data_IF_584661209519
#
_entry.id   IF_584661209519
#
_cell.length_a   1.000
_cell.length_b   1.000
_cell.length_c   1.000
_cell.angle_alpha   90.00
_cell.angle_beta   90.00
_cell.angle_gamma   90.00
#
_symmetry.space_group_name_H-M   'P 1'
#
loop_
_entity.id
_entity.type
_entity.pdbx_description
1 polymer ?
#
# COMPACT_ATOMS: atom_id res chain seq x y z
N UNK A 1 -34.65 -27.17 -28.20
CA UNK A 1 -34.55 -26.12 -27.57
C UNK A 1 -33.08 -25.35 -27.14
N UNK A 2 -32.42 -25.23 -28.06
CA UNK A 2 -31.32 -25.01 -27.82
C UNK A 2 -30.84 -23.61 -27.17
N UNK A 3 -30.42 -22.30 -26.85
CA UNK A 3 -30.28 -21.62 -26.89
C UNK A 3 -29.08 -20.78 -27.39
N UNK A 4 -28.74 -20.37 -27.99
CA UNK A 4 -27.01 -20.14 -28.75
C UNK A 4 -27.45 -18.42 -27.92
N UNK A 5 -26.48 -18.42 -26.99
CA UNK A 5 -26.08 -16.73 -26.44
C UNK A 5 -25.13 -16.41 -28.17
N UNK A 6 -25.43 -15.85 -28.26
CA UNK A 6 -24.58 -14.82 -29.36
C UNK A 6 -23.74 -14.03 -27.97
N UNK A 7 -22.32 -14.52 -28.16
CA UNK A 7 -21.13 -13.52 -27.55
C UNK A 7 -21.36 -12.61 -28.52
N UNK A 8 -22.23 -11.62 -28.21
CA UNK A 8 -22.06 -10.29 -28.69
C UNK A 8 -20.48 -9.51 -28.96
N UNK A 9 -19.69 -9.89 -29.77
CA UNK A 9 -18.22 -9.20 -29.83
C UNK A 9 -18.48 -7.62 -29.49
N UNK A 10 -17.62 -7.48 -28.23
CA UNK A 10 -17.80 -6.01 -27.85
C UNK A 10 -17.11 -5.59 -28.84
N UNK A 11 -17.37 -4.13 -29.90
CA UNK A 11 -16.77 -3.38 -30.67
C UNK A 11 -15.87 -2.72 -30.01
N UNK A 12 -14.17 -2.64 -30.66
CA UNK A 12 -13.12 -1.75 -30.13
C UNK A 12 -13.49 -0.74 -30.18
N UNK A 13 -13.81 -0.71 -28.29
CA UNK A 13 -13.69 0.84 -28.16
C UNK A 13 -13.03 1.39 -27.89
N UNK A 14 -12.92 2.93 -27.67
CA UNK A 14 -11.38 4.04 -27.70
C UNK A 14 -10.77 4.22 -26.81
N UNK A 15 -9.36 4.31 -27.58
CA UNK A 15 -8.16 4.21 -26.67
C UNK A 15 -7.88 4.02 -25.16
N UNK A 16 -7.85 2.12 -24.88
CA UNK A 16 -7.69 2.03 -23.32
C UNK A 16 -6.76 2.81 -22.73
N UNK A 17 -6.92 3.06 -21.50
CA UNK A 17 -6.59 4.27 -20.61
C UNK A 17 -4.88 3.99 -20.67
N UNK A 18 -3.70 4.75 -20.56
CA UNK A 18 -2.64 5.16 -20.88
C UNK A 18 -1.84 3.69 -19.70
N UNK A 19 -2.48 3.40 -18.57
CA UNK A 19 -1.89 2.15 -18.31
C UNK A 19 -2.53 1.03 -18.60
N UNK A 20 -2.92 0.40 -19.42
CA UNK A 20 -3.05 -0.68 -20.55
C UNK A 20 -2.77 -0.54 -21.61
N UNK A 21 -2.01 -1.96 -21.96
CA UNK A 21 -1.47 -2.15 -22.98
C UNK A 21 -2.80 -3.34 -24.12
N UNK A 22 -2.34 -3.39 -24.54
CA UNK A 22 -3.56 -4.06 -26.31
C UNK A 22 -3.54 -5.16 -25.86
N UNK A 23 -3.05 -5.95 -25.12
CA UNK A 23 -3.34 -7.62 -24.44
C UNK A 23 -4.11 -7.49 -23.73
N UNK A 24 -4.48 -6.24 -22.33
CA UNK A 24 -4.75 -5.77 -21.56
C UNK A 24 -3.94 -6.16 -20.17
N UNK A 25 -2.65 -5.98 -20.39
CA UNK A 25 -1.76 -5.90 -19.35
C UNK A 25 -1.52 -4.77 -18.69
N UNK A 26 -0.91 -4.21 -17.95
CA UNK A 26 -0.42 -3.31 -17.03
C UNK A 26 0.42 -2.92 -17.81
N UNK A 27 0.43 -1.39 -17.91
CA UNK A 27 2.08 -0.63 -18.39
C UNK A 27 1.62 0.72 -17.12
N UNK A 28 3.08 0.80 -16.70
CA UNK A 28 3.42 2.13 -16.04
C UNK A 28 3.49 3.39 -16.95
N UNK A 29 2.54 4.50 -17.61
CA UNK A 29 2.48 5.46 -18.54
C UNK A 29 3.45 6.12 -18.43
N UNK A 30 4.42 6.52 -16.76
CA UNK A 30 5.29 7.32 -16.58
C UNK A 30 6.68 6.67 -17.11
N UNK A 31 7.72 7.77 -17.49
CA UNK A 31 9.24 7.20 -17.97
C UNK A 31 9.98 6.86 -16.72
N UNK A 32 9.53 7.10 -15.52
CA UNK A 32 10.26 6.49 -14.90
C UNK A 32 10.48 5.27 -14.69
N UNK A 33 9.92 4.10 -15.09
CA UNK A 33 9.44 2.72 -15.12
C UNK A 33 9.64 1.81 -16.19
N UNK A 34 11.47 1.96 -16.68
CA UNK A 34 11.87 1.10 -16.87
C UNK A 34 11.27 -0.09 -16.98
N UNK A 35 10.66 -0.87 -17.68
CA UNK A 35 10.43 -2.61 -17.91
C UNK A 35 11.42 -3.34 -17.80
N UNK A 36 12.12 -3.47 -16.51
CA UNK A 36 13.46 -4.63 -16.25
C UNK A 36 12.52 -6.01 -15.60
N UNK A 37 12.70 -6.90 -16.50
CA UNK A 37 11.65 -8.53 -16.70
C UNK A 37 12.88 -9.35 -15.16
N UNK A 38 13.94 -8.94 -15.06
CA UNK A 38 14.47 -9.33 -14.26
C UNK A 38 14.53 -8.65 -12.75
N UNK A 39 14.03 -7.38 -12.75
CA UNK A 39 14.57 -6.13 -11.96
C UNK A 39 14.11 -6.78 -10.29
N UNK A 40 12.81 -7.38 -10.33
CA UNK A 40 12.58 -7.97 -8.94
C UNK A 40 13.24 -9.10 -8.60
N UNK A 41 14.11 -10.27 -8.94
CA UNK A 41 15.14 -11.13 -9.09
C UNK A 41 16.44 -10.61 -8.54
N UNK A 42 16.86 -9.17 -9.05
CA UNK A 42 18.11 -8.86 -8.88
C UNK A 42 17.69 -8.01 -7.57
N UNK A 43 17.00 -6.52 -7.54
CA UNK A 43 16.78 -6.75 -6.23
C UNK A 43 16.62 -7.32 -5.03
N UNK A 44 15.82 -8.69 -5.04
CA UNK A 44 15.85 -9.67 -4.08
C UNK A 44 16.89 -10.05 -3.85
N UNK A 45 17.63 -10.13 -4.84
CA UNK A 45 19.66 -11.16 -4.70
C UNK A 45 20.15 -9.82 -3.76
N UNK A 46 20.39 -8.93 -4.11
CA UNK A 46 20.97 -7.51 -4.28
C UNK A 46 20.78 -7.14 -2.61
N UNK A 47 19.11 -7.30 -1.67
CA UNK A 47 18.94 -7.36 -0.42
C UNK A 47 19.09 -8.22 0.10
N UNK A 48 19.26 -9.42 -0.02
CA UNK A 48 19.64 -10.64 1.04
C UNK A 48 21.55 -10.80 1.12
N UNK A 49 22.48 -10.07 0.13
CA UNK A 49 23.65 -9.38 0.38
C UNK A 49 24.17 -8.52 1.28
N UNK A 50 23.08 -7.57 1.82
CA UNK A 50 23.16 -6.55 2.59
C UNK A 50 23.00 -7.22 4.16
N UNK A 51 24.33 -6.66 4.39
CA UNK A 51 24.08 -7.33 6.53
C UNK A 51 23.22 -5.88 6.83
N UNK A 52 22.03 -5.92 7.38
CA UNK A 52 21.82 -5.07 7.91
C UNK A 52 21.75 -4.75 9.57
N UNK A 53 21.90 -3.68 10.13
CA UNK A 53 22.26 -3.41 11.81
C UNK A 53 20.56 -4.49 12.56
N UNK A 54 21.40 -5.09 13.61
CA UNK A 54 19.94 -6.01 14.16
C UNK A 54 18.71 -4.95 14.51
N UNK A 55 17.53 -5.46 14.61
CA UNK A 55 16.15 -5.30 14.80
C UNK A 55 16.53 -4.71 16.22
N UNK A 56 16.00 -3.64 16.73
CA UNK A 56 15.58 -2.86 17.94
C UNK A 56 15.23 -3.96 18.64
N UNK A 57 15.03 -4.41 19.57
CA UNK A 57 14.38 -5.63 20.51
C UNK A 57 12.92 -4.62 20.54
N UNK A 58 11.71 -6.05 20.11
CA UNK A 58 10.47 -5.71 20.76
C UNK A 58 9.90 -4.80 21.60
N UNK A 59 9.57 -3.93 21.67
CA UNK A 59 9.02 -2.65 23.01
C UNK A 59 9.73 -1.95 23.32
N UNK A 60 10.90 -1.70 22.34
CA UNK A 60 11.92 -0.64 23.20
C UNK A 60 11.85 0.94 22.63
N UNK A 61 11.02 1.03 21.23
CA UNK A 61 10.61 1.79 20.39
C UNK A 61 9.59 2.57 21.56
N UNK A 62 10.09 3.79 21.67
CA UNK A 62 8.45 4.44 22.67
C UNK A 62 7.61 4.42 21.66
N UNK A 63 6.24 4.13 22.59
CA UNK A 63 4.81 4.56 22.21
C UNK A 63 4.22 5.37 23.09
N UNK A 64 3.26 6.40 21.88
CA UNK A 64 2.28 6.98 22.66
C UNK A 64 1.44 6.32 23.27
N UNK A 65 0.96 6.58 24.28
CA UNK A 65 -0.27 6.23 24.35
C UNK A 65 -1.12 7.35 24.24
N UNK A 66 -2.33 6.59 23.39
CA UNK A 66 -3.17 7.70 23.20
C UNK A 66 -4.50 7.79 24.60
N UNK A 67 -3.79 8.70 25.20
CA UNK A 67 -4.76 8.59 26.78
C UNK A 67 -6.40 9.24 26.40
N UNK A 68 -7.06 9.32 25.31
CA UNK A 68 -8.09 9.71 24.84
C UNK A 68 -8.37 9.69 23.32
N UNK A 69 -9.06 8.83 22.54
CA UNK A 69 -8.94 9.15 20.79
C UNK A 69 -10.54 9.69 21.19
N UNK A 70 -10.73 11.45 20.66
CA UNK A 70 -12.07 11.43 20.29
C UNK A 70 -12.09 11.24 19.04
N UNK A 71 -12.81 10.57 18.56
CA UNK A 71 -13.15 10.09 17.04
C UNK A 71 -13.25 11.23 15.98
N UNK A 72 -13.39 12.83 16.11
CA UNK A 72 -13.03 13.63 15.62
C UNK A 72 -12.18 14.67 16.81
N UNK A 73 -11.09 15.44 15.92
CA UNK A 73 -10.72 16.70 16.81
C UNK A 73 -11.87 17.94 16.69
N UNK A 74 -11.98 18.82 17.77
CA UNK A 74 -12.94 19.93 17.19
C UNK A 74 -12.51 20.71 15.78
N UNK A 75 -13.68 21.48 15.61
CA UNK A 75 -13.65 21.98 14.20
C UNK A 75 -12.45 22.71 14.14
N UNK A 76 -12.05 23.82 14.74
CA UNK A 76 -10.91 24.39 14.52
C UNK A 76 -9.33 23.98 15.30
N UNK A 77 -9.93 22.68 15.67
CA UNK A 77 -8.53 22.14 15.54
C UNK A 77 -7.90 21.47 14.35
N UNK A 78 -6.37 21.15 14.92
CA UNK A 78 -5.77 20.04 13.74
C UNK A 78 -5.00 19.22 14.57
N UNK A 79 -5.41 17.76 14.23
CA UNK A 79 -4.97 16.36 15.18
C UNK A 79 -4.14 15.57 13.53
N UNK A 80 -2.63 15.51 14.36
CA UNK A 80 -1.97 14.43 13.62
C UNK A 80 -1.59 13.48 14.81
N UNK A 81 -1.87 12.15 13.84
CA UNK A 81 -1.97 10.83 14.68
C UNK A 81 -0.76 10.14 13.78
N UNK A 82 0.84 10.10 14.48
CA UNK A 82 1.26 8.82 13.93
C UNK A 82 1.18 7.80 14.15
N UNK A 83 0.36 6.70 13.46
CA UNK A 83 -0.09 4.98 13.42
C UNK A 83 1.27 4.59 13.29
N UNK A 84 2.00 4.52 12.18
CA UNK A 84 3.50 3.95 11.71
C UNK A 84 3.30 3.50 10.41
N UNK A 85 4.81 3.50 9.90
CA UNK A 85 5.12 3.45 8.88
C UNK A 85 4.92 4.84 7.65
N UNK A 86 4.04 4.90 6.82
CA UNK A 86 3.22 6.45 6.24
C UNK A 86 1.81 6.30 6.47
N UNK A 87 1.46 5.05 7.78
CA UNK A 87 -0.09 5.58 8.03
C UNK A 87 -0.40 6.87 9.33
N UNK A 88 -0.85 7.63 8.77
CA UNK A 88 -1.20 8.78 9.87
C UNK A 88 -2.74 8.98 9.93
N UNK A 89 -3.30 9.40 10.99
CA UNK A 89 -4.37 9.86 11.28
C UNK A 89 -4.64 11.20 11.24
N UNK A 90 -4.73 12.10 10.05
CA UNK A 90 -4.91 13.55 10.36
C UNK A 90 -6.57 13.84 10.86
N UNK A 91 -6.81 14.52 11.62
CA UNK A 91 -8.23 15.07 12.35
C UNK A 91 -8.57 16.51 11.66
N UNK A 92 -9.15 17.15 10.88
CA UNK A 92 -9.40 18.97 10.41
C UNK A 92 -10.44 19.20 10.21
N UNK A 93 -10.89 19.82 10.88
CA UNK A 93 -12.34 20.36 10.11
C UNK A 93 -13.27 19.45 10.46
N UNK A 94 -13.29 18.81 11.60
CA UNK A 94 -14.72 17.73 11.97
C UNK A 94 -14.16 16.45 10.99
N UNK A 95 -12.81 16.60 9.77
CA UNK A 95 -12.73 15.29 9.04
C UNK A 95 -11.74 14.33 9.83
N UNK A 96 -11.75 12.98 9.21
CA UNK A 96 -10.99 12.25 9.74
C UNK A 96 -10.32 11.72 8.67
N UNK A 97 -8.43 12.31 8.09
CA UNK A 97 -8.60 11.21 6.69
C UNK A 97 -7.27 10.41 7.26
N UNK A 98 -7.11 9.27 6.29
CA UNK A 98 -5.82 8.10 6.72
C UNK A 98 -5.52 8.11 5.58
N UNK A 99 -3.92 8.13 5.92
CA UNK A 99 -3.17 7.78 4.39
C UNK A 99 -2.69 6.65 4.95
N UNK A 100 -2.28 5.98 3.41
CA UNK A 100 -1.84 4.33 3.23
C UNK A 100 -1.94 3.64 4.15
N UNK A 101 -3.14 2.72 4.92
CA UNK A 101 -3.50 2.25 5.88
C UNK A 101 -3.52 0.90 5.69
N UNK A 102 -2.06 0.51 6.57
CA UNK A 102 -1.78 -0.74 6.83
C UNK A 102 -1.34 -1.21 8.26
N UNK A 103 -3.13 -2.08 8.79
CA UNK A 103 -2.70 -2.61 10.03
C UNK A 103 -2.07 -4.01 10.24
N UNK A 104 -1.77 -5.01 9.12
CA UNK A 104 -1.33 -6.37 8.84
C UNK A 104 -0.14 -6.31 9.62
N UNK A 105 0.03 -7.19 9.77
CA UNK A 105 1.52 -8.06 10.42
C UNK A 105 2.58 -7.89 9.43
N UNK A 106 1.92 -7.93 7.85
CA UNK A 106 3.22 -7.86 6.94
C UNK A 106 2.94 -7.07 6.14
N UNK A 107 3.71 -6.08 5.06
CA UNK A 107 3.53 -5.75 3.87
C UNK A 107 3.80 -6.58 2.94
N UNK A 108 2.74 -7.31 2.26
CA UNK A 108 2.54 -8.57 1.59
C UNK A 108 1.76 -8.58 0.94
N UNK A 109 1.63 -9.16 0.12
CA UNK A 109 0.23 -10.00 -1.00
C UNK A 109 0.17 -11.83 0.07
N UNK A 110 0.90 -11.82 0.52
CA UNK A 110 1.11 -13.22 1.18
C UNK A 110 0.84 -13.14 2.58
N UNK A 111 0.63 -13.46 3.61
CA UNK A 111 0.75 -13.57 5.09
C UNK A 111 1.96 -14.32 5.73
N UNK A 112 2.22 -15.54 4.87
CA UNK A 112 3.66 -16.44 5.22
C UNK A 112 4.80 -15.95 5.52
N UNK A 113 4.94 -14.72 4.00
CA UNK A 113 6.28 -13.87 3.36
C UNK A 113 6.56 -12.48 3.30
N UNK A 114 7.26 -12.08 3.39
CA UNK A 114 7.26 -10.59 2.97
C UNK A 114 7.94 -9.54 4.36
N UNK A 115 8.07 -8.65 4.56
CA UNK A 115 8.43 -7.78 5.32
C UNK A 115 7.10 -7.85 6.56
N UNK A 116 7.99 -8.37 7.84
CA UNK A 116 7.03 -8.10 8.91
C UNK A 116 7.37 -6.60 9.65
N UNK A 117 6.18 -6.10 10.14
CA UNK A 117 6.63 -4.92 11.22
C UNK A 117 7.14 -5.48 12.23
N UNK A 118 7.46 -4.03 12.60
CA UNK A 118 8.37 -4.07 14.30
C UNK A 118 7.77 -3.72 15.13
N UNK A 119 7.03 -3.12 15.11
CA UNK A 119 6.09 -2.18 15.69
C UNK A 119 4.45 -2.93 15.89
N UNK A 120 3.87 -2.84 16.61
CA UNK A 120 2.15 -3.14 16.53
C UNK A 120 1.63 -1.48 16.06
N UNK A 121 1.02 -1.64 15.31
CA UNK A 121 -0.13 -0.29 14.92
C UNK A 121 -0.35 -0.08 16.12
N UNK A 122 -0.27 1.59 15.94
CA UNK A 122 -0.86 2.46 17.11
C UNK A 122 -0.45 2.77 18.12
#
# INVERSE_FOLDING_TARGET
MNLAASSSARAPDESLPPHHDPSGGFVNPWPTAERDSGGFLRWQRERRGKTLPPNPLAGTLPRAQSGHLTPHAPAHELRVTWVGHATFLIQVGGLNLLTDPVWSRRASPVQWAGPARFTAPG
#
